data_IF_437181951455
#
_entry.id   IF_437181951455
#
_cell.length_a   1.000
_cell.length_b   1.000
_cell.length_c   1.000
_cell.angle_alpha   90.00
_cell.angle_beta   90.00
_cell.angle_gamma   90.00
#
_symmetry.space_group_name_H-M   'P 1'
#
loop_
_entity.id
_entity.type
_entity.pdbx_description
1 polymer ?
#
# COMPACT_ATOMS: atom_id res chain seq x y z
N UNK A 1 3.02 -11.78 23.36
CA UNK A 1 3.48 -10.56 23.63
C UNK A 1 2.98 -10.34 21.98
N UNK A 2 1.56 -9.72 21.93
CA UNK A 2 0.93 -9.35 20.55
C UNK A 2 1.92 -8.32 19.38
N UNK A 3 2.25 -8.65 18.56
CA UNK A 3 2.32 -7.69 17.60
C UNK A 3 1.54 -6.37 17.53
N UNK A 4 2.30 -5.11 17.51
CA UNK A 4 1.72 -3.74 17.45
C UNK A 4 0.93 -3.74 16.32
N UNK A 5 -0.66 -3.16 16.54
CA UNK A 5 -1.63 -3.30 15.43
C UNK A 5 -0.70 -2.12 14.78
N UNK A 6 -0.95 -2.43 13.38
CA UNK A 6 -0.72 -1.65 12.22
C UNK A 6 -1.08 0.01 12.31
N UNK A 7 -0.81 0.96 12.05
CA UNK A 7 -1.14 2.17 12.37
C UNK A 7 -1.30 2.32 10.48
N UNK A 8 -2.61 2.90 10.45
CA UNK A 8 -2.78 3.05 8.92
C UNK A 8 -2.64 4.44 8.43
N UNK A 9 -1.58 4.83 7.46
CA UNK A 9 -1.15 5.97 6.85
C UNK A 9 -2.18 6.43 6.07
N UNK A 10 -2.63 5.42 5.01
CA UNK A 10 -3.82 5.64 3.69
C UNK A 10 -4.58 4.63 3.67
N UNK A 11 -5.95 4.38 3.29
CA UNK A 11 -6.55 3.53 2.79
C UNK A 11 -7.77 4.26 1.56
N UNK A 12 -8.21 3.87 0.66
CA UNK A 12 -8.81 4.35 -0.67
C UNK A 12 -9.24 2.82 -1.63
N UNK A 13 -10.00 3.00 -1.89
CA UNK A 13 -10.67 2.51 -3.38
C UNK A 13 -10.65 3.07 -4.04
N UNK A 14 -9.66 3.13 -5.35
CA UNK A 14 -9.99 3.42 -6.57
C UNK A 14 -10.32 2.79 -7.52
N UNK A 15 -11.49 3.60 -8.57
CA UNK A 15 -12.07 3.16 -9.73
C UNK A 15 -11.64 3.93 -10.90
N UNK A 16 -11.19 3.03 -12.06
CA UNK A 16 -10.81 3.86 -13.31
C UNK A 16 -11.54 3.62 -14.30
N UNK A 17 -12.16 4.66 -15.37
CA UNK A 17 -12.89 5.07 -16.26
C UNK A 17 -12.29 4.44 -17.27
N UNK A 18 -11.15 4.55 -18.08
CA UNK A 18 -10.46 3.98 -18.62
C UNK A 18 -9.29 3.79 -18.83
N UNK A 19 -8.67 2.11 -19.63
CA UNK A 19 -7.70 1.01 -19.26
C UNK A 19 -6.48 1.49 -19.49
N UNK A 20 -5.53 2.61 -20.31
CA UNK A 20 -4.62 3.21 -20.62
C UNK A 20 -3.86 4.43 -20.12
N UNK A 21 -4.10 4.93 -18.43
CA UNK A 21 -3.25 6.09 -18.21
C UNK A 21 -3.26 5.97 -16.58
N UNK A 22 -2.95 4.35 -16.34
CA UNK A 22 -3.00 4.53 -14.30
C UNK A 22 -2.00 4.60 -13.48
N UNK A 23 -1.87 5.65 -13.07
CA UNK A 23 -1.21 5.66 -11.83
C UNK A 23 -2.05 6.25 -10.66
N UNK A 24 -2.29 5.64 -9.41
CA UNK A 24 -2.45 6.10 -8.55
C UNK A 24 -1.40 6.62 -7.23
N UNK A 25 -1.77 7.96 -6.98
CA UNK A 25 -0.78 8.72 -6.10
C UNK A 25 -1.48 9.49 -4.92
N UNK A 26 -0.56 9.26 -3.92
CA UNK A 26 -1.27 9.56 -2.38
C UNK A 26 0.34 11.00 -2.25
N UNK A 27 -0.12 11.83 -1.83
CA UNK A 27 0.67 13.18 -1.27
C UNK A 27 0.63 12.75 0.20
N UNK A 28 1.73 12.56 0.68
CA UNK A 28 2.13 12.48 2.07
C UNK A 28 2.43 13.67 2.87
N UNK A 29 1.44 14.52 3.57
CA UNK A 29 1.86 16.20 4.42
C UNK A 29 3.03 16.31 5.21
N UNK A 30 3.77 15.01 5.73
CA UNK A 30 4.47 15.34 6.10
C UNK A 30 5.25 13.68 6.08
N UNK A 31 6.99 13.73 6.33
CA UNK A 31 7.77 12.74 6.09
C UNK A 31 6.73 11.03 6.88
N UNK A 32 6.12 9.78 6.27
CA UNK A 32 6.15 8.81 6.77
C UNK A 32 6.85 7.23 6.44
N UNK A 33 6.90 6.33 7.19
CA UNK A 33 7.54 5.51 7.04
C UNK A 33 6.37 4.03 6.68
N UNK A 34 6.10 3.66 5.59
CA UNK A 34 5.28 2.98 4.70
C UNK A 34 6.44 1.58 5.09
N UNK A 35 5.89 0.32 5.69
CA UNK A 35 6.01 -0.97 6.03
C UNK A 35 5.56 -2.07 5.69
N UNK A 36 4.33 -1.91 4.83
CA UNK A 36 3.42 -2.11 4.02
C UNK A 36 2.27 -1.85 3.30
N UNK A 37 2.09 -2.43 2.20
CA UNK A 37 0.52 -2.34 1.75
C UNK A 37 -0.39 -3.65 1.55
N UNK A 38 -1.63 -3.19 2.02
CA UNK A 38 -2.63 -4.24 2.16
C UNK A 38 -3.69 -4.15 0.72
N UNK A 39 -3.68 -5.09 -0.02
CA UNK A 39 -4.31 -4.81 -1.57
C UNK A 39 -5.52 -5.82 -0.83
N UNK A 40 -7.22 -5.38 -1.07
CA UNK A 40 -8.19 -5.92 -0.70
C UNK A 40 -8.83 -6.46 -2.15
N UNK A 41 -9.37 -7.46 -1.81
CA UNK A 41 -9.74 -7.99 -3.11
C UNK A 41 -11.52 -7.91 -2.80
N UNK A 42 -11.99 -8.18 -3.80
CA UNK A 42 -13.54 -7.72 -4.08
C UNK A 42 -14.42 -8.35 -2.76
N UNK A 43 -14.94 -7.19 -1.75
CA UNK A 43 -16.04 -8.07 -0.49
C UNK A 43 -15.15 -8.68 0.28
N UNK A 44 -13.93 -8.56 0.43
CA UNK A 44 -12.53 -9.03 1.56
C UNK A 44 -12.82 -7.81 2.62
N UNK A 45 -12.12 -8.27 3.69
CA UNK A 45 -12.46 -7.05 4.86
C UNK A 45 -10.77 -7.30 4.97
N UNK A 46 -10.37 -5.47 5.31
CA UNK A 46 -8.90 -5.58 5.85
C UNK A 46 -8.53 -6.56 7.03
N UNK A 47 -7.74 -6.45 7.19
CA UNK A 47 -6.69 -7.26 8.09
C UNK A 47 -6.84 -6.58 9.56
N UNK A 48 -6.68 -4.69 9.06
CA UNK A 48 -6.99 -4.05 9.98
C UNK A 48 -8.04 -3.32 10.79
N UNK A 49 -8.27 -3.88 12.10
CA UNK A 49 -9.51 -4.21 12.70
C UNK A 49 -10.03 -2.85 13.13
N UNK A 50 -9.14 -1.45 13.26
CA UNK A 50 -9.62 -0.16 13.35
C UNK A 50 -10.06 0.07 12.43
N UNK A 51 -10.36 -0.35 10.98
CA UNK A 51 -10.97 0.21 9.88
C UNK A 51 -11.82 -0.50 8.93
N UNK A 52 -13.24 -0.04 9.02
CA UNK A 52 -14.20 -0.63 7.78
C UNK A 52 -14.14 -0.61 6.77
N UNK A 53 -12.99 -0.91 6.22
CA UNK A 53 -13.10 -1.03 4.66
C UNK A 53 -13.21 -2.45 3.98
N UNK A 54 -14.13 -2.42 2.68
CA UNK A 54 -14.33 -3.47 1.88
C UNK A 54 -13.59 -3.49 0.68
N UNK A 55 -13.09 -4.37 0.44
CA UNK A 55 -12.31 -4.41 -1.29
C UNK A 55 -13.43 -4.26 -2.39
N UNK A 56 -12.71 -3.79 -3.26
CA UNK A 56 -13.20 -3.76 -4.44
C UNK A 56 -12.88 -3.93 -5.79
N UNK A 57 -11.21 -4.65 -5.33
CA UNK A 57 -10.44 -4.76 -6.64
C UNK A 57 -10.69 -5.62 -7.70
N UNK A 58 -10.52 -5.10 -8.96
CA UNK A 58 -10.80 -5.96 -10.16
C UNK A 58 -10.48 -5.53 -11.31
N UNK A 59 -9.88 -5.88 -12.38
CA UNK A 59 -10.18 -7.84 -12.16
C UNK A 59 -8.88 -8.30 -10.57
N UNK A 60 -9.15 -9.93 -10.44
CA UNK A 60 -8.49 -10.20 -9.18
C UNK A 60 -6.89 -10.44 -9.23
N UNK A 61 -6.63 -10.34 -10.72
CA UNK A 61 -5.15 -10.51 -11.31
C UNK A 61 -4.95 -9.25 -11.60
N UNK A 62 -3.83 -8.93 -11.44
CA UNK A 62 -3.08 -7.91 -12.10
C UNK A 62 -1.58 -7.56 -12.51
N UNK A 63 -1.14 -6.57 -13.22
CA UNK A 63 0.48 -6.40 -12.47
C UNK A 63 0.36 -5.36 -12.05
N UNK A 64 1.50 -5.12 -10.78
CA UNK A 64 1.56 -3.79 -10.18
C UNK A 64 2.67 -3.56 -9.61
N UNK A 65 3.13 -2.47 -10.10
CA UNK A 65 4.38 -1.40 -9.66
C UNK A 65 4.33 -0.36 -8.41
N UNK A 66 5.23 -0.26 -7.87
CA UNK A 66 5.32 0.94 -6.69
C UNK A 66 6.04 1.38 -6.67
N UNK A 67 5.76 2.97 -7.00
CA UNK A 67 7.31 3.84 -6.85
C UNK A 67 6.89 4.58 -5.17
N UNK A 68 8.45 5.33 -5.43
CA UNK A 68 8.32 6.52 -3.97
C UNK A 68 8.77 7.63 -4.65
N UNK A 69 8.67 8.95 -4.51
CA UNK A 69 9.40 10.08 -4.37
C UNK A 69 9.65 10.64 -3.48
N UNK A 70 11.18 10.88 -2.84
CA UNK A 70 11.56 11.60 -1.90
C UNK A 70 11.69 13.09 -2.35
N UNK A 71 11.67 14.11 -0.91
CA UNK A 71 11.91 15.28 -1.42
C UNK A 71 13.13 15.52 -1.73
N UNK A 72 13.68 16.66 -2.72
CA UNK A 72 14.75 16.89 -3.19
C UNK A 72 15.19 15.49 -4.31
N UNK A 73 14.79 14.47 -4.31
CA UNK A 73 14.81 13.70 -5.79
C UNK A 73 13.78 14.12 -7.10
N UNK A 74 14.23 14.08 -8.04
CA UNK A 74 13.94 14.23 -9.64
C UNK A 74 13.07 13.41 -10.10
N UNK A 75 13.13 11.84 -9.94
CA UNK A 75 12.44 10.84 -9.95
C UNK A 75 11.68 10.18 -9.18
N UNK A 76 11.14 9.35 -9.92
CA UNK A 76 10.66 8.37 -9.03
C UNK A 76 11.26 6.76 -8.82
N UNK A 77 11.72 6.15 -7.81
CA UNK A 77 12.13 4.83 -7.35
C UNK A 77 11.47 3.97 -7.54
N UNK A 78 11.47 2.54 -7.91
CA UNK A 78 10.86 1.52 -7.88
C UNK A 78 10.52 1.21 -5.93
N UNK A 79 9.80 1.22 -5.21
CA UNK A 79 9.65 0.49 -4.12
C UNK A 79 10.01 -1.23 -3.74
N UNK A 80 9.81 -2.14 -5.01
CA UNK A 80 9.99 -3.05 -4.80
C UNK A 80 9.99 -3.82 -6.55
N UNK A 81 10.78 -5.07 -6.70
CA UNK A 81 10.13 -5.47 -8.06
C UNK A 81 8.61 -5.37 -8.79
N UNK A 82 8.90 -5.37 -9.84
CA UNK A 82 7.25 -5.55 -10.71
C UNK A 82 6.77 -6.78 -10.22
N UNK A 83 5.64 -6.79 -9.46
CA UNK A 83 5.18 -8.42 -9.77
C UNK A 83 3.38 -8.62 -10.03
N UNK A 84 3.17 -9.67 -10.57
CA UNK A 84 1.70 -10.03 -10.68
C UNK A 84 1.28 -10.11 -9.35
N UNK A 85 0.39 -9.41 -9.02
CA UNK A 85 -0.74 -10.06 -8.07
C UNK A 85 -2.12 -10.75 -8.50
N UNK A 86 -2.56 -11.94 -7.79
CA UNK A 86 -3.10 -13.06 -7.63
C UNK A 86 -3.63 -13.40 -6.58
N UNK A 87 -4.76 -13.91 -6.60
CA UNK A 87 -5.77 -14.43 -5.33
C UNK A 87 -4.92 -15.59 -4.32
N UNK A 88 -3.97 -16.12 -5.53
CA UNK A 88 -3.34 -16.93 -4.35
C UNK A 88 -1.84 -16.74 -3.76
N UNK A 89 -1.43 -15.05 -4.24
CA UNK A 89 -0.53 -14.44 -3.80
C UNK A 89 -0.69 -13.59 -2.34
N UNK A 90 0.10 -13.31 -1.75
CA UNK A 90 -0.08 -12.51 -0.21
C UNK A 90 -0.87 -11.41 -0.65
N UNK A 91 -1.85 -10.77 0.20
CA UNK A 91 -2.44 -9.64 -0.07
C UNK A 91 -1.89 -8.72 0.68
N UNK A 92 -0.44 -9.09 1.00
CA UNK A 92 -0.34 -7.78 2.10
C UNK A 92 1.54 -7.83 0.96
N UNK A 93 1.87 -6.41 1.29
CA UNK A 93 3.20 -6.28 0.18
C UNK A 93 3.94 -5.99 1.27
N UNK A 94 4.71 -6.48 1.90
CA UNK A 94 5.46 -5.79 2.65
C UNK A 94 7.16 -5.36 2.33
N UNK A 95 7.14 -4.23 2.67
CA UNK A 95 8.10 -2.75 2.61
C UNK A 95 8.92 -2.24 3.46
N UNK A 96 10.05 -1.37 3.07
CA UNK A 96 10.13 -0.73 4.21
C UNK A 96 10.97 0.78 3.97
N UNK A 97 10.17 1.94 3.54
CA UNK A 97 10.48 2.87 2.47
C UNK A 97 9.97 4.17 3.32
N UNK A 98 11.00 5.31 3.57
CA UNK A 98 10.87 6.62 3.77
C UNK A 98 9.80 7.37 2.67
N UNK A 99 8.65 7.56 2.90
CA UNK A 99 8.00 8.43 1.74
C UNK A 99 7.95 9.90 2.50
N UNK A 100 8.24 10.97 1.63
CA UNK A 100 8.62 11.98 2.04
C UNK A 100 7.49 13.09 1.49
N UNK A 101 6.98 12.62 0.09
CA UNK A 101 6.44 13.42 -0.73
C UNK A 101 5.42 12.49 -1.14
N UNK A 102 5.58 11.45 -2.46
CA UNK A 102 4.63 11.06 -3.34
C UNK A 102 5.04 9.54 -2.83
N UNK A 103 3.97 8.49 -2.79
CA UNK A 103 3.89 7.14 -2.76
C UNK A 103 2.98 7.13 -4.37
N UNK A 104 2.94 6.48 -5.14
CA UNK A 104 2.31 5.83 -6.33
C UNK A 104 2.55 4.50 -6.46
N UNK A 105 1.15 3.66 -7.31
CA UNK A 105 0.64 2.87 -7.82
C UNK A 105 0.38 2.44 -9.03
N UNK A 106 1.36 2.19 -9.65
CA UNK A 106 0.44 1.68 -11.09
C UNK A 106 0.35 0.10 -11.31
N UNK A 107 -0.95 0.55 -12.14
CA UNK A 107 -1.40 -0.93 -12.06
C UNK A 107 -2.44 -0.94 -13.28
N UNK A 108 -2.39 -2.00 -13.76
CA UNK A 108 -3.25 -2.28 -15.01
C UNK A 108 -4.73 -2.57 -14.77
N UNK A 109 -5.82 -2.08 -14.13
CA UNK A 109 -6.68 -2.71 -13.33
C UNK A 109 -8.25 -2.00 -13.30
N UNK A 110 -9.36 -2.37 -13.24
CA UNK A 110 -10.19 -1.43 -13.65
C UNK A 110 -11.02 -0.32 -11.64
N UNK A 111 -10.57 -1.66 -10.91
CA UNK A 111 -10.75 -0.76 -9.06
C UNK A 111 -9.95 -1.45 -8.32
N UNK A 112 -8.42 -0.21 -7.54
CA UNK A 112 -8.10 -0.92 -6.57
C UNK A 112 -8.51 -0.48 -5.36
N UNK A 113 -8.55 -1.49 -4.02
CA UNK A 113 -9.01 -1.24 -3.24
C UNK A 113 -7.77 -1.29 -2.07
N UNK A 114 -6.90 -0.74 -1.46
CA UNK A 114 -5.75 -0.58 -0.93
C UNK A 114 -5.79 0.41 0.14
N UNK A 115 -4.32 -0.34 1.37
CA UNK A 115 -4.37 0.50 2.53
C UNK A 115 -2.65 0.58 2.55
N UNK A 116 -1.83 1.44 2.89
CA UNK A 116 -0.93 1.47 3.43
C UNK A 116 -0.52 1.56 5.01
N UNK A 117 0.16 1.00 5.72
CA UNK A 117 0.54 0.71 7.16
C UNK A 117 2.02 0.98 7.22
N UNK A 118 2.09 1.88 8.42
CA UNK A 118 3.52 1.98 9.11
C UNK A 118 2.79 1.12 10.60
N UNK A 119 4.09 -0.29 10.47
CA UNK A 119 4.26 -0.97 11.62
C UNK A 119 5.27 -0.19 12.60
N UNK A 120 4.30 0.33 14.06
CA UNK A 120 5.43 0.84 14.96
C UNK A 120 6.62 0.15 15.51
N UNK A 121 7.95 1.10 15.46
CA UNK A 121 8.52 0.12 16.36
C UNK A 121 8.32 -0.92 17.07
N UNK A 122 9.39 -2.07 16.85
CA UNK A 122 8.95 -3.03 18.23
C UNK A 122 10.02 -2.12 18.91
N UNK A 123 9.29 -1.71 20.61
CA UNK A 123 9.60 -1.09 21.37
C UNK A 123 10.70 -2.59 21.92
N UNK A 124 11.83 -2.11 22.06
CA UNK A 124 12.57 -3.17 22.85
C UNK A 124 12.19 -2.95 24.22
N UNK A 125 11.40 -3.88 24.52
CA UNK A 125 11.46 -3.53 26.44
C UNK A 125 12.73 -4.23 26.66
N UNK A 126 13.47 -3.03 27.29
CA UNK A 126 14.42 -3.05 27.82
C UNK A 126 14.42 -3.39 29.57
N UNK A 127 14.75 -5.20 29.57
CA UNK A 127 14.36 -6.53 30.34
C UNK A 127 15.38 -5.59 31.20
N UNK A 128 15.52 -5.12 32.36
CA UNK A 128 16.13 -4.76 33.00
C UNK A 128 15.50 -5.64 34.87
#
# INVERSE_FOLDING_TARGET
MGRPEPCVLFAQTFVQPQLDEYVDEVLFPEPVVVTACEFLEQNAASACSSLKLVGATSPPSFALEVFVQCEGETRFRRLCQPFLYSHSSSNVLEVEAIVTNHLVVEAAIEALAWLCMETPPKILANST
#
